data_IF_782533461159
#
_entry.id   IF_782533461159
#
_cell.length_a   1.000
_cell.length_b   1.000
_cell.length_c   1.000
_cell.angle_alpha   90.00
_cell.angle_beta   90.00
_cell.angle_gamma   90.00
#
_symmetry.space_group_name_H-M   'P 1'
#
loop_
_entity.id
_entity.type
_entity.pdbx_description
1 polymer ?
#
# COMPACT_ATOMS: atom_id res chain seq x y z
N UNK A 1 9.80 13.10 22.49
CA UNK A 1 11.23 12.43 21.65
C UNK A 1 10.89 13.23 20.02
N UNK A 2 9.86 12.53 19.50
CA UNK A 2 9.44 13.31 18.02
C UNK A 2 9.76 14.85 17.99
N UNK A 3 8.81 15.15 18.42
CA UNK A 3 8.74 16.68 18.27
C UNK A 3 10.35 17.01 18.61
N UNK A 4 10.81 17.05 19.73
CA UNK A 4 12.27 17.66 20.21
C UNK A 4 13.29 17.14 18.86
N UNK A 5 13.60 16.14 18.55
CA UNK A 5 14.54 15.54 17.61
C UNK A 5 14.52 16.34 16.78
N UNK A 6 13.07 16.88 15.79
CA UNK A 6 12.81 17.42 14.82
C UNK A 6 13.03 18.84 15.28
N UNK A 7 12.83 19.90 15.60
CA UNK A 7 13.15 20.93 16.17
C UNK A 7 14.73 21.02 16.69
N UNK A 8 15.24 20.15 17.12
CA UNK A 8 16.97 20.57 16.94
C UNK A 8 17.39 20.52 15.81
N UNK A 9 17.07 19.06 15.04
CA UNK A 9 17.24 19.53 13.72
C UNK A 9 16.85 20.80 13.19
N UNK A 10 16.24 21.37 13.06
CA UNK A 10 15.41 23.15 12.56
C UNK A 10 16.64 23.68 12.77
N UNK A 11 16.80 23.80 14.05
CA UNK A 11 17.89 24.91 14.89
C UNK A 11 19.19 24.86 14.05
N UNK A 12 19.47 23.31 14.39
CA UNK A 12 20.93 23.19 13.25
C UNK A 12 21.06 23.42 12.05
N UNK A 13 20.05 23.73 11.06
CA UNK A 13 19.36 23.56 9.96
C UNK A 13 18.87 25.18 9.58
N UNK A 14 19.24 25.98 10.84
CA UNK A 14 18.40 27.16 10.48
C UNK A 14 19.09 28.25 9.28
N UNK A 15 17.96 28.80 8.39
CA UNK A 15 18.08 29.50 7.13
C UNK A 15 17.71 28.47 5.52
N UNK A 16 17.50 27.43 6.36
CA UNK A 16 17.16 26.44 5.17
C UNK A 16 15.49 26.32 5.44
N UNK A 17 15.06 26.07 4.05
CA UNK A 17 13.81 25.83 4.00
C UNK A 17 13.43 24.32 3.93
N UNK A 18 12.98 23.41 5.21
CA UNK A 18 12.73 22.69 5.60
C UNK A 18 12.00 21.33 5.20
N UNK A 19 11.61 20.78 4.39
CA UNK A 19 10.53 20.02 4.21
C UNK A 19 10.40 18.94 4.93
N UNK A 20 9.27 18.04 5.48
CA UNK A 20 9.13 16.46 5.82
C UNK A 20 7.92 15.96 5.16
N UNK A 21 8.31 14.78 5.01
CA UNK A 21 7.82 13.64 4.30
C UNK A 21 7.74 12.58 5.13
N UNK A 22 6.38 12.02 5.39
CA UNK A 22 6.51 10.79 5.98
C UNK A 22 6.42 9.78 5.10
N UNK A 23 6.60 8.21 5.55
CA UNK A 23 7.09 7.11 4.87
C UNK A 23 6.46 5.91 5.54
N UNK A 24 5.30 6.50 6.76
CA UNK A 24 4.41 4.89 7.25
C UNK A 24 4.01 5.80 8.05
N UNK A 25 2.87 4.63 8.41
CA UNK A 25 1.47 5.41 8.98
C UNK A 25 1.40 6.32 10.08
N UNK A 26 1.88 5.41 11.16
CA UNK A 26 2.89 5.65 12.23
C UNK A 26 3.47 7.31 12.50
N UNK A 27 4.45 7.26 11.35
CA UNK A 27 5.15 8.81 11.39
C UNK A 27 3.83 9.75 11.11
N UNK A 28 2.68 9.25 9.65
CA UNK A 28 2.03 9.99 9.23
C UNK A 28 1.19 10.93 10.44
N UNK A 29 0.60 9.89 11.92
CA UNK A 29 -0.31 10.00 12.66
C UNK A 29 0.68 11.21 13.43
N UNK A 30 1.75 10.77 13.86
CA UNK A 30 2.44 12.02 14.84
C UNK A 30 2.61 13.44 14.04
N UNK A 31 3.04 13.26 12.89
CA UNK A 31 2.84 14.43 12.03
C UNK A 31 1.61 15.28 11.96
N UNK A 32 0.66 14.93 12.19
CA UNK A 32 -0.69 15.09 12.11
C UNK A 32 -1.06 14.85 13.61
N UNK A 33 -0.69 15.17 14.50
CA UNK A 33 -0.97 15.12 16.30
C UNK A 33 0.22 16.24 16.26
N UNK A 34 1.26 16.63 15.89
CA UNK A 34 1.96 17.69 16.46
C UNK A 34 2.35 18.40 14.73
N UNK A 35 1.45 18.79 14.13
CA UNK A 35 1.20 20.24 13.41
C UNK A 35 1.92 21.52 13.71
N UNK A 36 0.68 21.65 14.73
CA UNK A 36 0.75 23.23 15.23
C UNK A 36 2.40 23.08 15.70
N UNK A 37 2.91 22.28 16.16
CA UNK A 37 4.41 22.49 17.09
C UNK A 37 5.39 22.69 15.77
N UNK A 38 5.05 21.98 14.58
CA UNK A 38 6.04 21.62 13.51
C UNK A 38 6.11 22.51 12.31
N UNK A 39 4.85 22.89 12.02
CA UNK A 39 4.88 24.19 11.26
C UNK A 39 5.81 25.32 11.14
N UNK A 40 5.78 25.63 12.47
CA UNK A 40 6.99 26.92 12.41
C UNK A 40 8.90 26.82 12.09
N UNK A 41 8.60 25.25 11.29
CA UNK A 41 10.11 25.07 11.16
C UNK A 41 9.82 24.09 9.95
N UNK A 42 8.89 23.70 9.72
CA UNK A 42 8.52 23.02 8.07
C UNK A 42 7.33 23.36 7.63
N UNK A 43 7.86 22.52 6.38
CA UNK A 43 6.67 23.05 5.10
C UNK A 43 6.27 21.55 4.90
N UNK A 44 4.90 21.13 5.15
CA UNK A 44 4.66 20.09 4.29
C UNK A 44 2.69 20.03 3.93
N UNK A 45 2.72 18.86 3.44
CA UNK A 45 1.17 18.61 3.64
C UNK A 45 0.63 16.76 4.03
N UNK A 46 0.00 16.75 4.99
CA UNK A 46 -0.61 16.04 6.23
C UNK A 46 -1.99 16.22 6.18
N UNK A 47 -2.31 15.72 6.85
CA UNK A 47 -3.94 15.00 6.81
C UNK A 47 -4.53 15.56 8.25
N UNK A 48 -5.41 15.73 8.56
CA UNK A 48 -5.79 16.44 9.93
C UNK A 48 -5.71 14.79 10.80
N UNK A 49 -5.34 15.53 12.49
CA UNK A 49 -5.43 14.12 13.07
C UNK A 49 -6.81 12.95 13.32
N UNK A 50 -8.04 13.85 12.60
CA UNK A 50 -9.34 13.07 12.86
C UNK A 50 -9.41 12.46 11.36
N UNK A 51 -8.58 13.06 10.51
CA UNK A 51 -8.88 12.42 8.53
C UNK A 51 -8.25 10.85 9.07
N UNK A 52 -7.05 10.87 9.61
CA UNK A 52 -6.71 9.81 9.66
C UNK A 52 -6.37 9.14 10.39
N UNK A 53 -7.47 9.27 12.15
CA UNK A 53 -7.77 7.95 12.72
C UNK A 53 -9.15 7.84 12.25
N UNK A 54 -9.83 8.99 11.57
CA UNK A 54 -11.20 8.12 11.07
C UNK A 54 -11.23 7.02 9.64
N UNK A 55 -10.46 7.19 8.55
CA UNK A 55 -9.85 6.34 7.92
C UNK A 55 -9.30 5.56 8.14
N UNK A 56 -8.60 5.32 9.05
CA UNK A 56 -7.94 3.85 9.98
C UNK A 56 -8.86 2.91 10.58
N UNK A 57 -9.99 3.57 10.98
CA UNK A 57 -11.06 3.01 11.48
C UNK A 57 -11.94 2.55 10.27
N UNK A 58 -11.63 1.13 9.69
CA UNK A 58 -12.69 0.49 9.19
C UNK A 58 -13.95 0.90 8.49
N UNK A 59 -15.12 1.15 9.65
CA UNK A 59 -16.40 1.04 9.92
C UNK A 59 -16.44 2.80 9.09
N UNK A 60 -15.69 3.74 9.83
CA UNK A 60 -15.62 5.01 8.84
C UNK A 60 -14.82 4.98 7.46
N UNK A 61 -14.40 4.28 7.16
CA UNK A 61 -13.40 4.15 6.03
C UNK A 61 -14.73 3.27 5.05
N UNK A 62 -15.10 2.58 5.22
CA UNK A 62 -16.33 2.03 4.68
C UNK A 62 -18.09 2.78 4.29
N UNK A 63 -18.39 3.29 5.47
CA UNK A 63 -19.07 4.59 5.30
C UNK A 63 -18.90 5.65 4.26
N UNK A 64 -17.39 6.14 4.11
CA UNK A 64 -17.44 7.16 3.44
C UNK A 64 -16.88 6.54 2.14
N UNK A 65 -16.62 5.32 1.70
CA UNK A 65 -16.84 4.46 0.31
C UNK A 65 -17.89 4.47 0.08
N UNK A 66 -19.25 3.68 0.45
CA UNK A 66 -20.91 3.61 -0.05
C UNK A 66 -21.05 5.11 -0.47
N UNK A 67 -20.73 6.34 0.52
CA UNK A 67 -21.03 7.35 0.47
C UNK A 67 -20.75 7.88 -1.68
N UNK A 68 -19.61 7.37 -1.71
CA UNK A 68 -19.02 7.81 -3.24
C UNK A 68 -19.58 6.31 -4.12
N UNK A 69 -19.93 5.56 -3.85
CA UNK A 69 -20.25 3.85 -4.69
C UNK A 69 -18.87 3.38 -4.71
N UNK A 70 -18.34 3.55 -4.27
CA UNK A 70 -17.19 2.82 -3.84
C UNK A 70 -17.50 1.36 -3.42
N UNK A 71 -17.30 0.46 -3.80
CA UNK A 71 -16.97 -1.27 -3.13
C UNK A 71 -15.64 -2.00 -2.93
N UNK A 72 -16.65 -2.56 -1.07
CA UNK A 72 -15.23 -3.16 -0.36
C UNK A 72 -15.82 -4.35 -0.07
N UNK A 73 -15.08 -5.48 0.38
CA UNK A 73 -14.81 -6.71 0.88
C UNK A 73 -15.62 -6.57 2.08
N UNK A 74 -16.97 -7.41 2.29
CA UNK A 74 -17.63 -7.65 3.10
C UNK A 74 -16.57 -8.02 4.47
N UNK A 75 -16.94 -7.35 5.40
CA UNK A 75 -15.78 -7.56 6.78
C UNK A 75 -17.10 -7.48 7.92
N UNK A 76 -16.64 -8.79 8.69
CA UNK A 76 -17.20 -8.42 9.72
C UNK A 76 -15.62 -8.76 11.08
N UNK A 77 -15.86 -8.50 12.38
CA UNK A 77 -14.65 -9.24 13.41
C UNK A 77 -15.31 -10.21 14.71
N UNK A 78 -14.04 -10.71 15.26
CA UNK A 78 -14.69 -11.66 16.07
C UNK A 78 -13.66 -10.92 17.67
N UNK A 79 -13.97 -11.55 18.55
CA UNK A 79 -13.17 -11.21 19.66
C UNK A 79 -12.35 -12.19 19.92
N UNK A 80 -11.85 -12.71 21.15
CA UNK A 80 -11.73 -14.01 22.06
C UNK A 80 -12.63 -14.39 22.74
N UNK A 81 -13.89 -13.24 22.99
CA UNK A 81 -15.47 -14.07 23.64
C UNK A 81 -16.18 -14.61 22.58
N UNK A 82 -16.28 -13.95 21.88
CA UNK A 82 -16.79 -14.59 21.05
C UNK A 82 -16.76 -15.24 19.15
N UNK A 83 -15.63 -15.50 19.12
CA UNK A 83 -14.46 -15.99 18.25
C UNK A 83 -15.54 -17.31 17.58
N UNK A 84 -15.79 -18.17 18.58
CA UNK A 84 -16.38 -19.49 18.29
C UNK A 84 -17.76 -19.17 17.92
N UNK A 85 -18.84 -18.20 18.14
CA UNK A 85 -20.27 -18.29 17.90
C UNK A 85 -20.38 -17.22 16.55
N UNK A 86 -19.59 -16.17 16.28
CA UNK A 86 -19.31 -15.46 15.22
C UNK A 86 -20.18 -15.90 13.84
N UNK A 87 -20.78 -15.33 13.32
CA UNK A 87 -21.43 -15.24 11.80
C UNK A 87 -21.42 -14.75 10.93
N UNK A 88 -20.65 -15.15 10.03
CA UNK A 88 -20.14 -14.69 8.85
C UNK A 88 -20.96 -13.71 7.73
N UNK A 89 -21.18 -12.78 7.32
CA UNK A 89 -21.81 -12.01 6.68
C UNK A 89 -21.96 -12.03 5.03
N UNK A 90 -20.57 -13.48 4.92
CA UNK A 90 -20.04 -13.95 3.59
C UNK A 90 -20.19 -15.29 3.86
N UNK A 91 -19.81 -15.84 2.39
CA UNK A 91 -19.44 -17.31 2.54
C UNK A 91 -18.15 -17.39 1.97
N UNK A 92 -17.74 -18.69 2.65
CA UNK A 92 -16.43 -19.02 2.75
C UNK A 92 -15.81 -19.08 1.04
N UNK A 93 -14.78 -18.49 1.03
CA UNK A 93 -13.44 -18.82 1.78
C UNK A 93 -13.24 -17.31 2.70
N UNK A 94 -12.88 -17.21 3.95
CA UNK A 94 -12.87 -15.97 4.70
C UNK A 94 -11.27 -15.68 5.13
N UNK A 95 -10.84 -14.24 4.72
CA UNK A 95 -9.66 -13.96 5.19
C UNK A 95 -9.74 -13.63 6.61
N UNK A 96 -8.54 -14.16 7.33
CA UNK A 96 -8.78 -13.63 8.83
C UNK A 96 -7.03 -12.62 9.30
N UNK A 97 -7.47 -11.43 9.22
CA UNK A 97 -5.80 -11.04 9.92
C UNK A 97 -6.33 -10.44 11.20
N UNK A 98 -5.61 -10.10 11.88
CA UNK A 98 -5.34 -9.48 13.08
C UNK A 98 -5.74 -7.82 13.08
N UNK A 99 -6.56 -7.19 13.94
CA UNK A 99 -6.52 -5.57 13.77
C UNK A 99 -5.45 -5.28 13.91
N UNK A 100 -4.74 -5.38 15.30
CA UNK A 100 -3.55 -4.65 16.12
C UNK A 100 -1.95 -5.70 15.20
N UNK A 101 -1.34 -4.97 14.60
CA UNK A 101 -0.69 -5.89 13.93
C UNK A 101 0.97 -6.27 14.69
N UNK A 102 1.01 -4.74 15.54
CA UNK A 102 2.10 -4.90 16.55
C UNK A 102 2.19 -5.61 17.68
N UNK A 103 0.88 -5.98 18.70
CA UNK A 103 0.28 -7.33 19.32
C UNK A 103 0.48 -8.27 18.81
N UNK A 104 -0.31 -8.23 17.26
CA UNK A 104 0.19 -9.45 17.11
C UNK A 104 1.73 -10.19 16.80
N UNK A 105 2.42 -9.12 16.03
CA UNK A 105 3.88 -9.38 16.10
C UNK A 105 4.99 -10.22 17.31
N UNK A 106 4.32 -9.78 18.14
CA UNK A 106 5.04 -10.23 19.33
C UNK A 106 4.38 -11.67 19.63
N UNK A 107 2.92 -12.32 19.46
CA UNK A 107 2.83 -13.67 19.42
C UNK A 107 3.42 -14.45 18.91
N UNK A 108 3.56 -15.73 19.59
CA UNK A 108 4.25 -16.89 19.08
C UNK A 108 3.32 -18.19 19.11
N UNK A 109 2.83 -18.92 18.14
CA UNK A 109 2.11 -20.08 18.13
C UNK A 109 2.57 -20.86 16.35
N UNK A 110 2.62 -21.82 16.41
CA UNK A 110 2.56 -22.88 14.95
C UNK A 110 2.02 -22.44 13.69
N UNK A 111 2.25 -22.69 12.97
CA UNK A 111 2.35 -22.00 11.56
C UNK A 111 1.55 -20.68 11.39
N UNK A 112 2.30 -19.65 12.45
CA UNK A 112 1.86 -18.35 12.42
C UNK A 112 1.98 -17.98 11.45
N UNK A 113 0.94 -16.61 10.24
CA UNK A 113 1.12 -16.17 9.42
C UNK A 113 0.25 -14.14 9.11
N UNK A 114 0.69 -14.01 9.15
CA UNK A 114 0.26 -12.32 8.66
C UNK A 114 -1.31 -12.79 8.44
N UNK A 115 -1.45 -13.10 7.74
CA UNK A 115 -3.44 -13.52 6.93
C UNK A 115 -3.39 -14.54 6.93
N UNK A 116 -4.55 -15.51 7.12
CA UNK A 116 -5.10 -16.35 6.74
C UNK A 116 -6.17 -16.81 5.89
N UNK A 117 -5.92 -17.63 5.32
CA UNK A 117 -7.75 -18.23 4.40
C UNK A 117 -7.96 -19.35 5.14
N UNK A 118 -9.45 -19.36 5.33
CA UNK A 118 -10.26 -20.17 5.99
C UNK A 118 -10.82 -20.65 4.94
N UNK A 119 -10.75 -21.96 4.39
CA UNK A 119 -11.96 -22.46 3.28
C UNK A 119 -13.02 -23.11 3.53
N UNK A 120 -13.61 -23.42 5.24
CA UNK A 120 -14.69 -23.96 5.91
C UNK A 120 -14.69 -23.50 7.22
N UNK A 121 -15.95 -23.60 7.77
CA UNK A 121 -15.54 -23.37 9.32
C UNK A 121 -14.82 -24.35 10.19
N UNK A 122 -14.72 -25.40 9.81
CA UNK A 122 -13.67 -25.91 10.37
C UNK A 122 -12.02 -25.67 10.35
N UNK A 123 -11.83 -24.99 9.38
CA UNK A 123 -10.06 -24.19 9.01
C UNK A 123 -10.46 -22.98 10.18
N UNK A 124 -11.73 -22.13 9.80
CA UNK A 124 -11.91 -21.23 10.63
C UNK A 124 -11.67 -21.45 12.09
N UNK A 125 -12.15 -22.40 12.64
CA UNK A 125 -12.33 -22.77 14.13
C UNK A 125 -11.14 -22.70 14.45
N UNK A 126 -9.95 -23.74 13.34
CA UNK A 126 -9.05 -24.46 13.91
C UNK A 126 -7.96 -23.02 14.08
N UNK A 127 -8.02 -21.80 12.60
CA UNK A 127 -7.17 -20.86 12.86
C UNK A 127 -7.47 -19.51 13.63
N UNK A 128 -8.51 -19.41 14.36
CA UNK A 128 -9.08 -18.60 15.41
C UNK A 128 -8.44 -19.19 16.59
N UNK A 129 -9.10 -20.50 16.79
CA UNK A 129 -8.56 -21.25 18.26
C UNK A 129 -6.70 -21.10 18.16
N UNK A 130 -5.60 -21.52 17.41
CA UNK A 130 -4.77 -21.22 17.17
C UNK A 130 -4.10 -19.68 17.98
N UNK A 131 -4.68 -18.66 17.30
CA UNK A 131 -4.55 -17.39 17.06
C UNK A 131 -5.20 -17.06 18.85
N UNK A 132 -6.26 -16.88 19.11
CA UNK A 132 -6.41 -16.94 20.40
C UNK A 132 -5.90 -17.81 21.55
N UNK A 133 -5.80 -18.59 21.46
CA UNK A 133 -4.86 -20.03 22.18
C UNK A 133 -3.15 -18.95 22.26
N UNK A 134 -3.13 -18.26 22.04
CA UNK A 134 -1.65 -17.89 21.97
C UNK A 134 -1.63 -16.08 23.32
N UNK A 135 -0.87 -15.17 23.01
CA UNK A 135 -1.09 -13.65 24.11
C UNK A 135 -1.84 -13.05 23.06
N UNK A 136 -2.22 -13.39 21.76
CA UNK A 136 -3.34 -12.01 21.20
C UNK A 136 -4.24 -12.02 21.87
N UNK A 137 -5.01 -10.89 21.83
CA UNK A 137 -5.93 -10.53 22.45
C UNK A 137 -7.18 -9.12 21.80
N UNK A 138 -6.63 -8.82 21.35
CA UNK A 138 -7.00 -7.68 20.26
C UNK A 138 -8.05 -8.59 19.41
N UNK A 139 -8.87 -7.94 18.53
CA UNK A 139 -10.12 -8.17 17.79
C UNK A 139 -9.13 -8.75 16.39
N UNK A 140 -9.97 -9.70 15.64
CA UNK A 140 -10.06 -10.33 14.73
C UNK A 140 -10.49 -9.71 13.79
N UNK A 141 -9.97 -9.60 12.49
CA UNK A 141 -11.00 -9.25 11.22
C UNK A 141 -10.90 -9.87 10.41
N UNK A 142 -12.55 -10.60 10.00
CA UNK A 142 -13.16 -11.27 9.22
C UNK A 142 -13.42 -10.57 8.08
N UNK A 143 -12.98 -11.13 6.59
CA UNK A 143 -13.26 -10.61 5.81
C UNK A 143 -13.37 -11.51 4.39
N UNK A 144 -14.33 -11.23 3.28
CA UNK A 144 -14.45 -11.66 2.32
C UNK A 144 -13.08 -11.96 1.34
N UNK A 145 -12.98 -13.03 1.00
CA UNK A 145 -12.14 -13.63 0.13
C UNK A 145 -12.27 -13.42 -1.55
N UNK A 146 -11.90 -12.34 -1.91
CA UNK A 146 -11.97 -11.66 -3.20
C UNK A 146 -11.05 -12.37 -4.36
N UNK A 147 -11.70 -13.44 -5.19
CA UNK A 147 -10.65 -14.40 -6.05
C UNK A 147 -9.81 -13.31 -7.16
N UNK A 148 -8.84 -14.50 -7.43
CA UNK A 148 -8.29 -13.72 -8.55
C UNK A 148 -6.54 -13.77 -8.50
N UNK A 149 -5.44 -13.68 -9.39
CA UNK A 149 -4.40 -13.60 -9.10
C UNK A 149 -3.67 -12.24 -8.51
N UNK A 150 -2.47 -12.32 -8.41
CA UNK A 150 -1.40 -10.72 -8.16
C UNK A 150 -1.83 -9.87 -9.05
N UNK A 151 -2.31 -9.83 -10.42
CA UNK A 151 -2.86 -9.32 -11.42
C UNK A 151 -3.95 -8.03 -11.44
N UNK A 152 -5.01 -9.07 -10.90
CA UNK A 152 -6.27 -8.53 -10.24
C UNK A 152 -6.02 -7.40 -8.87
N UNK A 153 -5.15 -7.27 -8.56
CA UNK A 153 -4.64 -6.18 -7.74
C UNK A 153 -4.56 -4.88 -8.48
N UNK A 154 -5.06 -3.57 -7.67
CA UNK A 154 -4.52 -2.36 -8.05
C UNK A 154 -3.93 -1.59 -6.99
N UNK A 155 -3.19 -0.45 -7.28
CA UNK A 155 -2.03 0.24 -6.45
C UNK A 155 -2.37 1.64 -6.94
N UNK A 156 -3.73 2.43 -6.32
CA UNK A 156 -3.46 3.75 -6.27
C UNK A 156 -2.95 5.05 -5.39
N UNK A 157 -2.09 5.76 -6.34
CA UNK A 157 -1.20 6.61 -5.42
C UNK A 157 -1.85 8.06 -5.86
N UNK A 158 -1.99 9.17 -5.03
CA UNK A 158 -2.67 10.36 -4.82
C UNK A 158 -1.89 11.60 -4.03
N UNK A 159 -1.84 12.60 -4.62
CA UNK A 159 -1.25 13.69 -4.04
C UNK A 159 -2.59 14.56 -3.53
N UNK A 160 -3.25 15.13 -2.53
CA UNK A 160 -4.13 16.27 -2.32
C UNK A 160 -3.32 17.55 -1.72
N UNK A 161 -3.25 18.96 -2.46
CA UNK A 161 -2.85 19.82 -2.12
C UNK A 161 -3.30 19.88 -1.28
N UNK A 162 -2.88 21.37 -0.23
CA UNK A 162 -3.30 22.25 0.74
C UNK A 162 -4.40 23.18 0.81
N UNK A 163 -4.99 23.31 -0.37
CA UNK A 163 -6.34 23.12 -0.80
C UNK A 163 -7.26 22.40 -0.97
N UNK A 164 -6.80 21.15 -0.21
CA UNK A 164 -7.79 19.43 0.17
C UNK A 164 -8.43 19.26 -1.39
N UNK A 165 -7.76 19.77 -2.61
CA UNK A 165 -7.56 19.15 -3.94
C UNK A 165 -7.04 18.13 -4.64
N UNK A 166 -7.53 17.00 -5.50
CA UNK A 166 -6.93 15.82 -5.61
C UNK A 166 -5.73 16.50 -6.78
N UNK A 167 -4.65 16.82 -6.91
CA UNK A 167 -3.70 17.44 -7.68
C UNK A 167 -3.33 16.49 -8.54
N UNK A 168 -2.64 14.80 -8.43
CA UNK A 168 -2.33 13.94 -9.04
C UNK A 168 -2.96 12.33 -8.49
N UNK A 169 -3.05 11.84 -9.39
CA UNK A 169 -3.44 10.47 -9.04
C UNK A 169 -2.39 9.49 -10.11
N UNK A 170 -2.21 8.50 -10.04
CA UNK A 170 -1.90 7.48 -10.57
C UNK A 170 -2.14 5.92 -9.99
N UNK A 171 -2.35 5.46 -11.17
CA UNK A 171 -3.21 3.76 -10.83
C UNK A 171 -1.80 2.90 -11.86
N UNK A 172 -1.88 1.60 -10.71
CA UNK A 172 -0.62 0.51 -10.81
C UNK A 172 -1.19 -0.58 -11.14
N UNK A 173 -0.67 -1.18 -12.03
CA UNK A 173 -1.68 -2.94 -11.98
C UNK A 173 0.04 -3.93 -11.48
N UNK A 174 -0.15 -4.20 -10.54
CA UNK A 174 0.65 -5.54 -10.48
C UNK A 174 0.92 -6.40 -10.67
N UNK A 175 1.95 -7.03 -11.50
CA UNK A 175 2.41 -8.22 -12.07
C UNK A 175 2.51 -9.08 -11.55
N UNK A 176 2.99 -9.03 -10.30
CA UNK A 176 3.64 -10.48 -9.57
C UNK A 176 3.84 -9.44 -7.69
N UNK A 177 3.39 -10.25 -6.65
CA UNK A 177 3.97 -9.77 -5.01
C UNK A 177 4.90 -10.28 -4.47
N UNK A 178 4.85 -9.97 -3.90
CA UNK A 178 6.67 -10.80 -3.23
C UNK A 178 5.93 -11.78 -2.62
N UNK A 179 7.01 -12.44 -2.42
CA UNK A 179 6.51 -14.29 -2.01
C UNK A 179 7.21 -14.63 -1.03
N UNK A 180 7.51 -14.04 -0.07
CA UNK A 180 8.57 -14.52 0.92
C UNK A 180 7.72 -14.05 2.37
N UNK A 181 7.62 -14.61 3.32
CA UNK A 181 6.37 -14.33 4.56
C UNK A 181 6.07 -13.14 5.19
N UNK A 182 7.36 -13.04 4.80
CA UNK A 182 7.44 -11.10 5.25
C UNK A 182 7.14 -9.79 4.13
N UNK A 183 7.32 -10.50 3.21
CA UNK A 183 7.04 -9.59 1.91
C UNK A 183 5.75 -9.44 1.25
N UNK A 184 5.29 -10.95 1.75
CA UNK A 184 3.16 -10.85 0.92
C UNK A 184 2.99 -9.74 1.63
N UNK A 185 1.95 -8.98 0.29
CA UNK A 185 0.86 -8.03 0.23
C UNK A 185 1.80 -6.89 -0.32
N UNK A 186 2.98 -7.09 -0.97
CA UNK A 186 4.50 -5.73 -1.19
C UNK A 186 4.40 -6.46 -2.78
N UNK A 187 4.41 -5.13 -3.55
CA UNK A 187 4.53 -5.83 -5.07
C UNK A 187 5.92 -5.96 -5.51
N UNK A 188 6.25 -6.86 -5.91
CA UNK A 188 7.48 -6.79 -7.00
C UNK A 188 7.51 -6.18 -8.21
N UNK A 189 6.00 -6.38 -9.03
CA UNK A 189 6.29 -5.26 -10.74
C UNK A 189 4.93 -4.67 -10.67
N UNK A 190 5.13 -3.44 -11.16
CA UNK A 190 3.79 -2.86 -11.41
C UNK A 190 3.82 -2.24 -12.69
N UNK A 191 2.61 -2.45 -13.60
CA UNK A 191 2.55 -1.59 -15.09
C UNK A 191 1.67 -0.40 -14.38
N UNK A 192 1.83 0.81 -15.00
CA UNK A 192 1.15 2.31 -14.96
C UNK A 192 -0.15 1.64 -15.96
N UNK A 193 -1.21 2.32 -15.21
CA UNK A 193 -2.46 1.89 -15.87
C UNK A 193 -3.73 2.98 -16.01
N UNK A 194 -4.48 2.88 -16.59
CA UNK A 194 -5.61 4.33 -16.31
C UNK A 194 -6.88 4.03 -16.20
N UNK A 195 -7.77 4.06 -15.29
CA UNK A 195 -8.89 3.77 -15.32
C UNK A 195 -10.09 5.18 -14.89
N UNK A 196 -10.24 5.62 -15.55
CA UNK A 196 -11.00 6.95 -15.72
C UNK A 196 -12.06 6.79 -14.63
N UNK A 197 -12.83 5.97 -14.87
CA UNK A 197 -14.26 5.78 -13.73
C UNK A 197 -13.91 5.59 -12.24
N UNK A 198 -12.94 4.68 -12.17
CA UNK A 198 -12.67 4.67 -10.80
C UNK A 198 -11.55 5.52 -10.11
N UNK A 199 -10.82 6.70 -11.03
CA UNK A 199 -9.97 7.46 -10.65
C UNK A 199 -11.64 8.82 -10.28
N UNK A 200 -12.44 9.38 -11.15
CA UNK A 200 -12.92 10.08 -10.95
C UNK A 200 -14.25 10.15 -9.49
N UNK A 201 -14.08 8.51 -8.99
CA UNK A 201 -14.56 7.90 -7.43
C UNK A 201 -13.74 8.17 -7.12
N UNK A 202 -12.83 8.06 -6.85
CA UNK A 202 -11.87 7.89 -5.68
C UNK A 202 -10.94 9.69 -5.73
N UNK A 203 -11.29 10.56 -6.50
CA UNK A 203 -11.38 11.98 -6.30
C UNK A 203 -12.10 12.46 -5.64
N UNK A 204 -13.44 12.04 -6.19
CA UNK A 204 -14.00 12.57 -5.49
C UNK A 204 -14.32 12.14 -4.00
N UNK A 205 -14.24 11.03 -3.48
CA UNK A 205 -14.22 10.48 -2.23
C UNK A 205 -12.87 11.71 -1.52
N UNK A 206 -11.85 11.77 -1.92
CA UNK A 206 -10.63 12.34 -0.51
C UNK A 206 -11.24 13.82 -1.32
N UNK A 207 -11.80 14.10 -1.85
CA UNK A 207 -11.95 15.60 -1.44
C UNK A 207 -13.44 16.26 -1.20
N UNK A 208 -14.24 15.23 -0.36
CA UNK A 208 -15.16 15.21 0.02
C UNK A 208 -14.79 14.73 1.48
N UNK A 209 -13.51 14.35 1.69
CA UNK A 209 -13.52 13.98 3.25
C UNK A 209 -12.15 15.15 3.26
N UNK A 210 -11.93 16.17 2.65
CA UNK A 210 -10.71 16.91 3.24
C UNK A 210 -9.62 16.56 2.86
N UNK A 211 -8.77 15.33 2.26
CA UNK A 211 -7.92 14.99 2.47
C UNK A 211 -6.27 16.02 2.08
N UNK A 212 -5.59 15.63 2.91
CA UNK A 212 -4.04 16.82 2.53
C UNK A 212 -3.28 15.65 2.19
N UNK A 213 -2.54 15.64 1.52
CA UNK A 213 -1.08 15.14 1.28
C UNK A 213 -0.99 13.57 0.09
N UNK A 214 -0.41 13.19 0.68
CA UNK A 214 -0.22 11.52 -0.09
C UNK A 214 -1.13 10.73 0.38
N UNK A 215 -1.60 9.95 -0.42
CA UNK A 215 -2.54 8.69 0.26
C UNK A 215 -1.94 7.24 -1.00
N UNK A 216 -2.45 6.22 -0.29
CA UNK A 216 -1.84 4.88 -1.43
C UNK A 216 -3.17 4.18 -1.20
N UNK A 217 -4.47 3.50 -1.97
CA UNK A 217 -5.23 2.89 -1.64
C UNK A 217 -5.40 1.62 -2.26
N UNK A 218 -5.01 0.00 -1.65
CA UNK A 218 -4.85 -1.18 -2.59
C UNK A 218 -6.42 -1.47 -2.34
N UNK A 219 -6.62 -2.33 -3.54
CA UNK A 219 -7.93 -2.74 -3.93
C UNK A 219 -7.91 -3.78 -4.97
N UNK A 220 -8.59 -4.88 -5.12
CA UNK A 220 -9.31 -5.75 -6.19
C UNK A 220 -10.03 -5.94 -6.97
N UNK A 221 -9.88 -6.16 -8.07
CA UNK A 221 -10.52 -6.46 -9.38
C UNK A 221 -11.86 -7.76 -8.82
N UNK A 222 -12.55 -7.39 -8.38
CA UNK A 222 -13.67 -8.63 -8.13
C UNK A 222 -14.84 -9.18 -9.77
N UNK A 223 -14.40 -9.97 -10.49
CA UNK A 223 -14.78 -10.17 -11.52
C UNK A 223 -15.97 -10.74 -11.29
N UNK A 224 -16.45 -10.99 -10.06
CA UNK A 224 -17.62 -11.69 -9.60
C UNK A 224 -19.10 -10.69 -10.02
N UNK A 225 -18.50 -9.19 -9.62
CA UNK A 225 -19.56 -8.26 -9.27
C UNK A 225 -18.63 -7.00 -10.54
N UNK A 226 -17.83 -7.24 -11.12
CA UNK A 226 -17.10 -6.25 -12.49
C UNK A 226 -16.72 -4.84 -11.39
N UNK A 227 -16.19 -4.81 -10.00
CA UNK A 227 -16.27 -3.80 -9.49
C UNK A 227 -14.30 -3.78 -8.49
N UNK A 228 -14.25 -3.17 -8.57
CA UNK A 228 -13.07 -3.22 -7.41
C UNK A 228 -13.45 -3.07 -6.28
N UNK A 229 -12.54 -3.61 -5.53
CA UNK A 229 -12.66 -3.80 -3.85
C UNK A 229 -11.96 -2.89 -3.05
N UNK A 230 -12.01 -1.89 -2.56
CA UNK A 230 -11.05 -1.58 -1.57
C UNK A 230 -10.87 -1.98 -0.33
N UNK A 231 -9.20 -2.15 0.00
CA UNK A 231 -9.34 -2.95 1.29
C UNK A 231 -9.19 -1.71 1.82
N UNK A 232 -8.11 -1.07 2.01
CA UNK A 232 -7.22 -0.30 3.04
C UNK A 232 -6.85 1.47 2.09
N UNK A 233 -7.07 2.22 2.70
CA UNK A 233 -6.38 3.64 2.80
C UNK A 233 -5.09 3.74 3.29
N UNK A 234 -4.04 3.97 3.10
CA UNK A 234 -2.64 4.27 3.73
C UNK A 234 -2.36 5.60 3.69
N UNK A 235 -2.15 6.41 4.52
CA UNK A 235 -2.41 7.94 4.85
C UNK A 235 -0.84 8.18 4.18
N UNK A 236 0.17 8.06 3.04
CA UNK A 236 1.01 8.31 3.19
C UNK A 236 1.67 7.28 1.68
N UNK A 237 2.79 7.71 1.23
CA UNK A 237 3.54 7.20 -0.17
C UNK A 237 4.07 5.60 0.36
N UNK A 238 3.27 4.73 -0.47
CA UNK A 238 3.42 3.13 -0.42
C UNK A 238 5.09 3.03 -0.87
N UNK A 239 6.01 1.66 -0.37
CA UNK A 239 6.99 1.35 -0.52
C UNK A 239 6.83 1.01 -2.52
N UNK A 240 6.12 1.03 -3.15
CA UNK A 240 5.90 0.54 -4.27
C UNK A 240 5.57 1.91 -5.80
N UNK A 241 5.67 3.22 -4.59
CA UNK A 241 5.10 4.51 -5.15
C UNK A 241 6.18 5.00 -5.66
N UNK A 242 7.23 4.94 -6.18
CA UNK A 242 8.38 5.09 -6.96
C UNK A 242 8.05 4.74 -8.54
N UNK A 243 7.22 4.26 -8.74
CA UNK A 243 6.70 3.65 -10.18
C UNK A 243 5.74 5.33 -10.63
N UNK A 244 5.42 5.69 -9.96
CA UNK A 244 5.07 7.10 -10.05
C UNK A 244 6.24 8.37 -10.51
N UNK A 245 7.18 8.12 -9.58
CA UNK A 245 8.55 8.95 -10.27
C UNK A 245 8.99 8.36 -11.36
N UNK A 246 8.89 6.90 -11.68
CA UNK A 246 9.49 6.30 -12.71
C UNK A 246 8.96 6.70 -14.34
N UNK A 247 7.23 6.71 -14.41
CA UNK A 247 6.60 7.04 -14.96
C UNK A 247 7.19 8.38 -15.49
N UNK A 248 7.78 9.73 -14.82
CA UNK A 248 7.94 10.84 -15.22
C UNK A 248 7.15 11.84 -14.52
N UNK A 249 6.21 11.30 -13.08
CA UNK A 249 5.82 12.54 -12.00
C UNK A 249 6.56 12.18 -10.87
N UNK A 250 6.96 12.74 -10.46
CA UNK A 250 8.66 12.90 -9.48
C UNK A 250 6.92 13.22 -8.53
N UNK A 251 6.74 12.77 -7.24
CA UNK A 251 6.27 12.60 -6.21
C UNK A 251 5.89 13.82 -5.11
N UNK A 252 7.87 14.05 -4.83
CA UNK A 252 8.81 14.87 -4.29
C UNK A 252 8.24 16.40 -4.49
N UNK A 253 8.66 16.30 -5.87
CA UNK A 253 8.69 17.87 -6.66
C UNK A 253 7.38 18.54 -6.60
N UNK A 254 6.24 17.27 -6.16
CA UNK A 254 4.50 17.91 -6.55
C UNK A 254 4.37 18.35 -5.09
N UNK A 255 5.09 17.57 -4.16
CA UNK A 255 4.99 18.43 -2.50
C UNK A 255 5.78 19.77 -2.30
N UNK A 256 6.48 19.68 -3.08
CA UNK A 256 7.50 21.12 -3.30
C UNK A 256 7.00 22.21 -3.53
N UNK A 257 6.67 21.84 -5.16
CA UNK A 257 5.54 22.64 -5.88
C UNK A 257 4.66 23.29 -4.83
N UNK A 258 3.97 22.73 -4.10
CA UNK A 258 2.87 23.03 -3.66
C UNK A 258 2.86 23.74 -2.30
N UNK A 259 3.67 23.21 -1.30
CA UNK A 259 4.19 23.98 -0.20
C UNK A 259 5.39 24.75 0.26
N UNK A 260 6.13 24.82 -0.37
CA UNK A 260 7.50 25.42 -0.64
C UNK A 260 7.33 26.55 -1.95
N UNK A 261 7.21 26.48 -2.74
CA UNK A 261 6.76 27.14 -4.17
C UNK A 261 5.30 27.87 -4.56
N UNK A 262 4.54 27.33 -3.85
CA UNK A 262 3.05 28.04 -3.58
C UNK A 262 2.73 27.73 -5.19
N UNK A 263 3.18 26.90 -6.21
CA UNK A 263 2.30 27.11 -7.35
C UNK A 263 1.01 26.79 -7.65
N UNK A 264 0.15 27.24 -8.48
CA UNK A 264 -1.02 26.59 -8.88
C UNK A 264 -0.71 25.11 -9.37
N UNK A 265 -1.27 24.42 -8.80
CA UNK A 265 -0.94 23.08 -9.40
C UNK A 265 -2.80 22.69 -9.96
N UNK A 266 -2.54 22.27 -11.37
CA UNK A 266 -3.64 21.77 -12.20
C UNK A 266 -4.08 20.12 -11.53
N UNK A 267 -5.11 19.78 -11.99
CA UNK A 267 -5.15 18.03 -11.70
C UNK A 267 -4.43 17.26 -13.02
N UNK A 268 -3.65 16.21 -12.67
CA UNK A 268 -2.92 15.59 -13.21
C UNK A 268 -3.14 13.89 -13.62
N UNK A 269 -3.27 12.96 -14.73
CA UNK A 269 -3.42 11.79 -14.44
C UNK A 269 -1.92 11.32 -14.55
N UNK A 270 -1.14 10.36 -14.09
CA UNK A 270 -0.02 9.85 -14.49
C UNK A 270 0.28 8.81 -14.99
N UNK A 271 -0.47 9.04 -16.23
CA UNK A 271 -0.79 7.62 -17.17
C UNK A 271 0.32 7.34 -18.30
N UNK A 272 1.49 7.68 -17.90
CA UNK A 272 2.77 7.76 -19.30
C UNK A 272 3.27 5.81 -18.50
N UNK A 273 3.24 5.34 -20.00
CA UNK A 273 3.40 3.91 -20.04
C UNK A 273 4.77 3.45 -19.07
N UNK A 274 5.03 3.05 -18.49
CA UNK A 274 5.87 2.28 -17.76
C UNK A 274 5.91 1.13 -16.82
N UNK A 275 6.53 0.35 -16.51
CA UNK A 275 7.34 -0.63 -15.68
C UNK A 275 8.46 -0.61 -14.63
N UNK A 276 7.45 -0.62 -13.56
CA UNK A 276 8.58 -0.22 -12.28
C UNK A 276 8.35 -1.72 -11.76
N UNK A 277 9.63 -2.26 -11.35
CA UNK A 277 10.18 -3.14 -10.57
C UNK A 277 11.08 -3.36 -9.66
N UNK A 278 10.92 -4.26 -8.30
CA UNK A 278 11.82 -4.41 -7.97
C UNK A 278 12.78 -5.77 -7.83
N UNK A 279 11.53 -6.64 -8.40
CA UNK A 279 12.24 -8.54 -8.92
C UNK A 279 12.85 -8.22 -10.25
N UNK A 280 13.91 -8.88 -10.33
CA UNK A 280 14.46 -8.96 -11.72
C UNK A 280 13.45 -9.71 -12.73
N UNK A 281 13.54 -9.22 -14.16
CA UNK A 281 12.36 -9.07 -14.81
C UNK A 281 12.63 -10.56 -15.49
N UNK A 282 13.42 -11.33 -15.11
CA UNK A 282 13.53 -13.01 -15.46
C UNK A 282 12.79 -13.43 -14.56
N UNK A 283 12.37 -12.95 -13.61
CA UNK A 283 11.30 -13.29 -12.04
C UNK A 283 9.72 -13.28 -12.95
N UNK A 284 9.90 -12.14 -13.25
CA UNK A 284 8.55 -11.78 -13.96
C UNK A 284 8.09 -12.93 -15.01
N UNK A 285 8.90 -13.28 -15.67
CA UNK A 285 9.03 -13.37 -17.34
C UNK A 285 8.74 -15.27 -16.95
N UNK A 286 9.22 -15.53 -15.91
CA UNK A 286 9.19 -17.04 -15.28
C UNK A 286 7.62 -17.28 -14.50
N UNK A 287 7.17 -16.28 -13.80
CA UNK A 287 6.16 -16.43 -12.80
C UNK A 287 5.14 -15.90 -13.63
N UNK A 288 4.87 -15.02 -14.20
CA UNK A 288 3.58 -14.04 -14.41
C UNK A 288 3.08 -14.78 -15.53
N UNK A 289 1.83 -15.16 -14.97
CA UNK A 289 1.18 -16.44 -15.69
C UNK A 289 0.27 -16.27 -16.89
N UNK A 290 -0.08 -14.97 -16.99
CA UNK A 290 -1.00 -13.82 -17.73
C UNK A 290 0.05 -13.38 -18.79
N UNK A 291 -0.63 -14.08 -20.23
CA UNK A 291 0.87 -14.07 -21.35
C UNK A 291 0.48 -12.38 -22.16
N UNK A 292 -0.36 -12.05 -22.02
CA UNK A 292 -0.97 -10.39 -22.40
C UNK A 292 0.05 -9.57 -21.77
N UNK A 293 -0.18 -9.66 -20.37
CA UNK A 293 0.73 -9.04 -19.06
C UNK A 293 2.15 -9.11 -19.63
N UNK A 294 2.50 -10.12 -19.65
CA UNK A 294 3.86 -10.74 -20.17
C UNK A 294 4.67 -10.24 -21.37
N UNK A 295 3.64 -10.26 -22.31
CA UNK A 295 4.23 -9.57 -23.72
C UNK A 295 4.21 -7.59 -23.97
N UNK A 296 3.25 -7.37 -22.72
CA UNK A 296 3.00 -6.19 -22.46
C UNK A 296 4.62 -5.59 -21.55
N UNK A 297 4.97 -6.48 -20.83
CA UNK A 297 6.16 -5.82 -19.82
C UNK A 297 7.55 -6.48 -20.56
N UNK A 298 7.32 -7.49 -22.00
CA UNK A 298 8.19 -7.27 -22.76
C UNK A 298 8.73 -5.98 -23.88
N UNK A 299 7.76 -5.58 -24.32
CA UNK A 299 7.61 -4.38 -24.99
C UNK A 299 8.06 -3.12 -24.13
N UNK A 300 7.51 -2.88 -22.91
CA UNK A 300 8.11 -1.50 -22.48
C UNK A 300 9.36 -2.11 -22.12
N UNK A 301 10.06 -3.09 -21.91
CA UNK A 301 11.47 -3.49 -21.73
C UNK A 301 12.66 -3.02 -22.74
N UNK A 302 12.00 -3.38 -23.85
CA UNK A 302 12.26 -2.93 -25.59
C UNK A 302 12.56 -1.91 -25.40
N UNK A 303 11.72 -1.26 -25.32
CA UNK A 303 11.66 0.37 -25.13
C UNK A 303 12.01 1.18 -24.42
N UNK A 304 12.75 0.50 -23.23
CA UNK A 304 14.01 1.36 -22.55
C UNK A 304 12.50 2.00 -21.50
N UNK A 305 11.19 1.42 -21.43
CA UNK A 305 10.34 2.27 -20.23
C UNK A 305 10.43 1.35 -18.99
N UNK A 306 11.38 1.02 -18.56
CA UNK A 306 11.47 -0.16 -17.68
C UNK A 306 12.54 1.03 -16.42
N UNK A 307 11.70 1.17 -15.11
CA UNK A 307 12.63 1.47 -13.52
C UNK A 307 12.77 0.41 -12.50
N UNK A 308 13.97 0.60 -12.29
CA UNK A 308 14.46 -0.34 -11.19
C UNK A 308 14.78 0.58 -9.94
N UNK A 309 13.68 0.07 -8.52
CA UNK A 309 14.12 1.07 -7.61
C UNK A 309 15.62 1.07 -6.60
N UNK A 310 15.87 -0.02 -6.94
CA UNK A 310 17.07 -0.30 -6.16
C UNK A 310 18.70 0.54 -6.79
N UNK A 311 18.33 1.16 -8.22
CA UNK A 311 19.28 1.51 -8.87
C UNK A 311 19.40 3.59 -9.05
N UNK A 312 20.11 4.02 -8.88
CA UNK A 312 20.29 5.38 -8.84
C UNK A 312 21.62 6.06 -9.46
N UNK A 313 21.80 6.29 -10.37
CA UNK A 313 22.56 6.83 -11.19
C UNK A 313 24.00 7.65 -10.04
N UNK A 314 23.28 8.08 -9.30
CA UNK A 314 23.50 9.71 -8.15
C UNK A 314 24.34 8.93 -6.99
N UNK A 315 24.13 7.25 -6.83
CA UNK A 315 24.68 6.47 -6.02
C UNK A 315 25.42 5.26 -6.52
N UNK A 316 25.75 5.58 -7.65
CA UNK A 316 26.60 4.17 -8.49
C UNK A 316 27.89 3.39 -7.82
N UNK A 317 28.20 3.03 -7.04
CA UNK A 317 29.63 2.50 -6.78
C UNK A 317 30.24 0.81 -6.95
N UNK A 318 30.92 0.44 -7.07
CA UNK A 318 31.71 -0.92 -6.96
C UNK A 318 30.73 -1.61 -5.82
N UNK A 319 30.75 -1.36 -4.90
CA UNK A 319 29.77 -2.19 -4.09
C UNK A 319 28.74 -1.82 -3.76
N UNK A 320 28.10 -0.89 -4.69
CA UNK A 320 26.68 -1.10 -4.88
C UNK A 320 25.60 -1.54 -6.19
N UNK A 321 27.00 -2.17 -7.10
CA UNK A 321 26.58 -3.05 -8.10
C UNK A 321 27.09 -4.00 -7.48
N UNK A 322 28.19 -4.73 -6.87
CA UNK A 322 28.12 -5.78 -6.28
C UNK A 322 26.78 -6.45 -5.04
N UNK A 323 26.50 -5.44 -4.31
CA UNK A 323 24.81 -5.57 -3.67
C UNK A 323 24.00 -5.78 -4.53
N UNK A 324 24.18 -5.39 -5.42
CA UNK A 324 22.49 -5.30 -6.47
C UNK A 324 22.96 -6.98 -7.18
N UNK A 325 23.76 -6.93 -7.57
CA UNK A 325 23.99 -8.30 -8.46
C UNK A 325 23.66 -9.65 -7.33
N UNK A 326 23.71 -9.33 -6.30
CA UNK A 326 23.83 -10.18 -5.18
C UNK A 326 22.38 -10.45 -4.26
N UNK A 327 21.95 -9.34 -4.95
CA UNK A 327 20.28 -8.94 -4.23
C UNK A 327 19.11 -9.87 -4.92
N UNK A 328 19.50 -9.60 -6.43
CA UNK A 328 19.01 -10.21 -7.74
C UNK A 328 19.28 -11.54 -7.47
N UNK A 329 20.48 -12.25 -7.16
CA UNK A 329 20.64 -13.90 -7.27
C UNK A 329 19.64 -13.94 -5.97
N UNK A 330 19.48 -14.01 -5.29
CA UNK A 330 19.41 -13.90 -3.78
C UNK A 330 17.80 -13.80 -3.64
N UNK A 331 16.80 -12.79 -5.11
CA UNK A 331 15.65 -12.59 -5.34
C UNK A 331 15.36 -14.07 -6.03
N UNK A 332 16.14 -14.85 -7.40
CA UNK A 332 15.29 -15.90 -7.85
C UNK A 332 15.41 -16.75 -6.61
N UNK A 333 16.82 -17.06 -5.60
CA UNK A 333 16.13 -18.23 -4.99
C UNK A 333 15.29 -18.28 -3.41
N UNK A 334 14.98 -16.72 -3.54
CA UNK A 334 13.74 -16.79 -2.53
C UNK A 334 12.32 -16.86 -3.27
N UNK A 335 12.37 -16.50 -4.59
CA UNK A 335 11.20 -16.85 -5.32
C UNK A 335 10.96 -17.99 -5.58
N UNK A 336 12.06 -19.31 -5.77
CA UNK A 336 12.16 -20.40 -6.19
C UNK A 336 11.60 -21.45 -4.95
N UNK A 337 12.08 -20.50 -3.93
CA UNK A 337 11.61 -21.77 -2.77
C UNK A 337 10.21 -20.97 -2.24
N UNK A 338 9.40 -19.92 -2.41
CA UNK A 338 8.12 -19.67 -1.79
C UNK A 338 7.48 -19.66 -2.82
N UNK A 339 7.76 -19.84 -4.37
CA UNK A 339 6.16 -19.18 -5.57
C UNK A 339 5.53 -20.72 -5.86
N UNK A 340 4.73 -20.55 -5.46
CA UNK A 340 3.36 -21.93 -6.02
C UNK A 340 3.13 -22.63 -4.46
N UNK A 341 4.09 -22.43 -3.41
CA UNK A 341 3.88 -22.81 -2.24
C UNK A 341 2.64 -22.25 -1.67
N UNK A 342 1.70 -23.03 -2.06
CA UNK A 342 0.14 -22.70 -1.35
C UNK A 342 -0.37 -22.69 0.19
N UNK A 343 0.45 -23.32 0.99
CA UNK A 343 0.61 -23.15 2.26
C UNK A 343 1.29 -21.99 2.84
N UNK A 344 1.70 -21.07 2.12
CA UNK A 344 2.10 -19.75 2.37
C UNK A 344 1.15 -18.60 2.03
N UNK A 345 0.21 -18.44 0.91
CA UNK A 345 -0.74 -18.10 0.31
C UNK A 345 -1.96 -17.53 0.95
N UNK A 346 -2.37 -19.18 2.19
CA UNK A 346 -3.49 -19.62 2.58
C UNK A 346 -4.47 -20.63 1.79
#
# INVERSE_FOLDING_TARGET
MFVKTLTDFAAEHSGKTLVLLSCSDGYTILLARNRAALEPYYKFACPTEENVMNLDMKEYFYKACEKHGLSYPKTSSCTVQNYREVQLPFEFPCIIKPSNSMAYWNCHFPHKKKVFVAYNQQEFNEITAAIYGSSYQDPLILQEYIPGDDNCMRVLNCYSGLDHKVHLMALGRPLLEEQTPEGIGNYAAILSVRDDALMAKMKAFLEDVGWEGFSNFDMKFDARTNEYKLFEMNPRQGRSSFFVTASGYNLAKWLVDDVVEHKPLGFTIADAESLWMIAPFGVIRKYLKDPDLLAEAIRLKKQGKVSHQLLCREDLSVKRLLWYIKSHLNYYRKTAKYYGNKSLRG
#
